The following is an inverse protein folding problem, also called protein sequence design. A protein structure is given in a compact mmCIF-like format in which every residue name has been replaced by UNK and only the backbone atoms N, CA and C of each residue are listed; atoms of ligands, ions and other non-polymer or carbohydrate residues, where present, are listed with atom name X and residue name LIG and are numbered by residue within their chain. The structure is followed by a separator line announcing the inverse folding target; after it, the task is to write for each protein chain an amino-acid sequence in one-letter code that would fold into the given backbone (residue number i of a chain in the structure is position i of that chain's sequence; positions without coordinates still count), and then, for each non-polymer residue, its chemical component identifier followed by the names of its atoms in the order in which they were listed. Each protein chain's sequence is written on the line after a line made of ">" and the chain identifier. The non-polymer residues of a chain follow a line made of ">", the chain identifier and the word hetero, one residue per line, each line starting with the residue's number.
data_IF_615995726261
#
_entry.id   IF_615995726261
#
_cell.length_a   1.000
_cell.length_b   1.000
_cell.length_c   1.000
_cell.angle_alpha   90.00
_cell.angle_beta   90.00
_cell.angle_gamma   90.00
#
_symmetry.space_group_name_H-M   'P 1'
#
loop_
_entity.id
_entity.type
_entity.pdbx_description
1 polymer ?
#
# COMPACT_ATOMS: atom_id res chain seq x y z
N UNK A 1 19.72 -4.87 -24.96
CA UNK A 1 18.51 -4.94 -25.97
C UNK A 1 17.78 -6.03 -26.02
N UNK A 2 18.41 -6.89 -26.03
CA UNK A 2 17.50 -8.40 -25.26
C UNK A 2 16.05 -8.44 -24.36
N UNK A 3 16.89 -7.77 -23.09
CA UNK A 3 15.94 -7.75 -21.62
C UNK A 3 14.75 -6.70 -22.33
N UNK A 4 15.55 -5.80 -23.38
CA UNK A 4 14.28 -4.30 -23.43
C UNK A 4 13.24 -4.93 -24.53
N UNK A 5 13.34 -5.87 -25.20
CA UNK A 5 13.22 -6.59 -26.12
C UNK A 5 11.95 -7.65 -25.42
N UNK A 6 12.68 -8.54 -24.54
CA UNK A 6 11.56 -9.53 -23.69
C UNK A 6 10.49 -8.30 -23.21
N UNK A 7 10.70 -7.72 -22.87
CA UNK A 7 9.77 -6.62 -21.48
C UNK A 7 8.42 -5.88 -22.32
N UNK A 8 8.88 -5.24 -23.79
CA UNK A 8 8.42 -4.87 -24.50
C UNK A 8 7.30 -5.68 -25.33
N UNK A 9 7.73 -7.03 -25.41
CA UNK A 9 6.75 -8.24 -25.76
C UNK A 9 5.48 -8.01 -25.04
N UNK A 10 6.12 -8.43 -23.65
CA UNK A 10 5.59 -8.80 -22.54
C UNK A 10 4.61 -7.57 -22.26
N UNK A 11 4.57 -6.15 -22.63
CA UNK A 11 3.99 -5.42 -22.14
C UNK A 11 2.87 -5.59 -23.24
N UNK A 12 3.33 -5.80 -24.96
CA UNK A 12 2.45 -5.60 -25.60
C UNK A 12 1.40 -6.48 -25.62
N UNK A 13 1.68 -7.64 -25.66
CA UNK A 13 0.49 -8.94 -24.84
C UNK A 13 -0.08 -8.53 -23.98
N UNK A 14 0.13 -7.73 -22.75
CA UNK A 14 -0.95 -7.31 -21.56
C UNK A 14 -1.49 -5.91 -22.02
N UNK A 15 -1.00 -4.90 -23.00
CA UNK A 15 -1.55 -4.26 -23.37
C UNK A 15 -2.94 -4.38 -24.88
N UNK A 16 -2.45 -5.61 -25.75
CA UNK A 16 -4.17 -6.70 -26.31
C UNK A 16 -4.71 -6.92 -25.55
N UNK A 17 -4.65 -7.99 -24.19
CA UNK A 17 -5.30 -8.38 -23.64
C UNK A 17 -5.68 -7.44 -22.23
N UNK A 18 -5.91 -6.32 -22.24
CA UNK A 18 -6.32 -5.24 -21.80
C UNK A 18 -7.47 -4.89 -22.12
N UNK A 19 -7.39 -4.72 -23.61
CA UNK A 19 -8.89 -4.29 -24.99
C UNK A 19 -9.89 -5.16 -24.27
N UNK A 20 -9.78 -6.36 -24.46
CA UNK A 20 -10.45 -7.52 -24.23
C UNK A 20 -11.45 -7.85 -22.86
N UNK A 21 -10.24 -7.73 -21.63
CA UNK A 21 -10.93 -8.00 -20.55
C UNK A 21 -11.50 -6.49 -20.21
N UNK A 22 -11.22 -5.19 -20.49
CA UNK A 22 -12.08 -4.44 -20.34
C UNK A 22 -13.65 -4.16 -21.15
N UNK A 23 -13.81 -5.16 -21.61
CA UNK A 23 -15.03 -5.72 -22.42
C UNK A 23 -16.09 -7.08 -21.53
N UNK A 24 -15.18 -7.26 -20.55
CA UNK A 24 -15.58 -8.70 -20.01
C UNK A 24 -17.13 -8.02 -18.39
N UNK A 25 -17.49 -8.56 -18.56
CA UNK A 25 -18.97 -8.49 -17.34
C UNK A 25 -18.17 -8.54 -15.52
N UNK A 26 -19.03 -7.45 -14.52
CA UNK A 26 -18.29 -7.83 -13.23
C UNK A 26 -18.62 -9.00 -13.25
N UNK A 27 -19.52 -10.18 -13.66
CA UNK A 27 -19.99 -11.40 -13.16
C UNK A 27 -18.60 -12.11 -13.75
N UNK A 28 -18.08 -12.34 -15.31
CA UNK A 28 -17.12 -12.80 -15.98
C UNK A 28 -16.02 -12.71 -15.12
N UNK A 29 -15.66 -11.38 -14.79
CA UNK A 29 -14.89 -11.68 -13.93
C UNK A 29 -15.01 -11.84 -12.22
N UNK A 30 -15.50 -11.72 -11.70
CA UNK A 30 -15.72 -12.73 -10.25
C UNK A 30 -15.99 -13.98 -10.50
N UNK A 31 -16.45 -14.86 -11.68
CA UNK A 31 -16.36 -16.23 -11.96
C UNK A 31 -15.06 -16.52 -11.79
N UNK A 32 -14.01 -15.44 -12.65
CA UNK A 32 -13.10 -16.13 -13.17
C UNK A 32 -11.89 -15.98 -11.36
N UNK A 33 -12.30 -15.27 -10.85
CA UNK A 33 -11.46 -14.75 -9.32
C UNK A 33 -12.19 -15.87 -8.30
N UNK A 34 -13.34 -16.19 -8.69
CA UNK A 34 -13.77 -17.36 -7.98
C UNK A 34 -12.51 -18.98 -8.04
N UNK A 35 -12.93 -19.18 -9.29
CA UNK A 35 -11.66 -20.02 -10.26
C UNK A 35 -10.57 -19.98 -9.79
N UNK A 36 -9.95 -18.84 -9.73
CA UNK A 36 -8.42 -18.41 -9.68
C UNK A 36 -8.60 -19.24 -7.97
N UNK A 37 -8.63 -18.66 -7.26
CA UNK A 37 -9.15 -18.83 -5.87
C UNK A 37 -9.01 -20.43 -5.60
N UNK A 38 -9.87 -20.99 -5.89
CA UNK A 38 -9.98 -22.54 -5.91
C UNK A 38 -8.58 -23.41 -6.25
N UNK A 39 -8.09 -22.82 -7.53
CA UNK A 39 -6.89 -23.45 -8.41
C UNK A 39 -5.95 -23.18 -7.46
N UNK A 40 -5.65 -22.03 -6.88
CA UNK A 40 -4.90 -21.53 -5.37
C UNK A 40 -4.60 -22.60 -4.42
N UNK A 41 -5.98 -22.87 -3.92
CA UNK A 41 -5.97 -24.23 -3.12
C UNK A 41 -5.47 -25.69 -3.48
N UNK A 42 -6.34 -26.01 -4.50
CA UNK A 42 -5.63 -27.34 -5.02
C UNK A 42 -4.51 -27.73 -5.72
N UNK A 43 -3.74 -26.48 -5.65
CA UNK A 43 -2.31 -26.17 -6.40
C UNK A 43 -1.42 -25.90 -5.45
N UNK A 44 -1.67 -25.97 -3.80
CA UNK A 44 -1.11 -25.37 -2.64
C UNK A 44 -0.21 -26.33 -2.35
N UNK A 45 0.36 -27.19 -1.99
CA UNK A 45 1.51 -27.87 -2.32
C UNK A 45 2.06 -27.60 -3.31
N UNK A 46 2.19 -27.40 -4.56
CA UNK A 46 3.07 -26.78 -5.92
C UNK A 46 3.62 -25.43 -5.41
N UNK A 47 2.79 -24.29 -4.56
CA UNK A 47 3.43 -22.96 -4.34
C UNK A 47 4.26 -23.30 -2.70
N UNK A 48 4.15 -24.24 -2.27
CA UNK A 48 4.72 -24.26 -1.15
C UNK A 48 6.31 -25.02 -1.24
N UNK A 49 6.05 -25.82 -2.27
CA UNK A 49 7.33 -26.22 -3.13
C UNK A 49 8.11 -24.83 -3.75
N UNK A 50 7.52 -24.57 -4.54
CA UNK A 50 8.22 -22.95 -5.01
C UNK A 50 8.90 -22.37 -3.80
N UNK A 51 7.69 -22.32 -3.12
CA UNK A 51 8.38 -21.21 -1.69
C UNK A 51 9.63 -21.82 -0.80
N UNK A 52 9.71 -23.12 -0.86
CA UNK A 52 10.89 -23.73 -0.13
C UNK A 52 12.63 -23.47 -0.72
N UNK A 53 12.29 -23.33 -1.90
CA UNK A 53 13.32 -23.26 -2.76
C UNK A 53 13.67 -21.80 -2.19
N UNK A 54 12.97 -20.29 -2.56
CA UNK A 54 13.17 -19.24 -2.35
C UNK A 54 13.00 -18.78 -1.07
N UNK A 55 12.83 -19.57 0.44
CA UNK A 55 13.13 -19.79 1.79
C UNK A 55 14.39 -20.20 1.79
N UNK A 56 15.06 -21.25 1.68
CA UNK A 56 16.34 -21.65 1.17
C UNK A 56 17.69 -20.83 0.57
N UNK A 57 17.31 -20.29 -0.78
CA UNK A 57 18.12 -19.40 -0.79
C UNK A 57 18.10 -17.99 -0.08
N UNK A 58 17.08 -17.77 0.17
CA UNK A 58 17.18 -16.70 1.10
C UNK A 58 17.80 -16.63 2.37
N UNK A 59 18.31 -17.68 3.07
CA UNK A 59 18.53 -17.75 4.11
C UNK A 59 20.12 -18.27 3.71
N UNK A 60 20.97 -18.50 2.62
CA UNK A 60 21.75 -19.25 2.06
C UNK A 60 22.87 -17.55 1.74
N UNK A 61 21.70 -16.89 1.41
CA UNK A 61 22.33 -14.86 1.49
C UNK A 61 22.16 -14.07 2.48
N UNK A 62 21.47 -14.74 3.40
CA UNK A 62 21.66 -14.32 4.74
C UNK A 62 20.27 -12.76 5.56
N UNK A 63 19.57 -13.44 4.70
CA UNK A 63 18.28 -12.26 5.22
C UNK A 63 17.84 -12.81 6.23
N UNK A 64 17.33 -11.63 7.10
CA UNK A 64 16.92 -11.57 8.08
C UNK A 64 16.00 -11.99 8.65
N UNK A 65 15.13 -13.04 9.81
CA UNK A 65 14.69 -13.84 10.21
C UNK A 65 13.08 -12.80 10.04
N UNK A 66 12.70 -11.84 10.00
CA UNK A 66 11.98 -10.93 9.91
C UNK A 66 11.31 -10.92 8.56
N UNK A 67 12.54 -10.93 7.20
CA UNK A 67 12.49 -10.95 6.22
C UNK A 67 11.94 -12.63 5.53
N UNK A 68 12.04 -13.41 6.46
CA UNK A 68 12.13 -14.77 6.01
C UNK A 68 10.64 -15.11 6.03
N UNK A 69 10.10 -14.51 7.81
CA UNK A 69 8.72 -14.60 7.97
C UNK A 69 7.95 -14.09 7.35
N UNK A 70 7.99 -12.68 6.40
CA UNK A 70 7.30 -12.11 5.06
C UNK A 70 7.42 -12.98 3.92
N UNK A 71 8.45 -13.63 4.07
CA UNK A 71 8.80 -14.38 2.60
C UNK A 71 7.83 -15.92 2.33
N UNK A 72 7.73 -16.34 3.83
CA UNK A 72 7.32 -17.70 3.87
C UNK A 72 6.02 -18.12 3.60
N UNK A 73 5.41 -18.64 2.63
CA UNK A 73 4.05 -19.28 2.81
C UNK A 73 3.91 -20.75 3.33
N UNK A 74 2.76 -21.07 3.99
CA UNK A 74 2.33 -22.43 4.53
C UNK A 74 1.03 -22.37 4.09
N UNK A 75 0.24 -23.55 4.36
CA UNK A 75 -1.08 -23.94 3.73
C UNK A 75 -1.90 -23.45 4.55
N UNK A 76 -1.65 -22.29 5.60
CA UNK A 76 -2.90 -21.30 6.37
C UNK A 76 -2.37 -19.93 5.18
N UNK A 77 -1.20 -19.52 4.96
CA UNK A 77 -1.32 -18.53 4.63
C UNK A 77 -1.98 -18.56 2.66
N UNK A 78 -1.49 -19.61 2.08
CA UNK A 78 -1.72 -19.82 0.98
C UNK A 78 -3.52 -20.08 0.73
N UNK A 79 -4.28 -20.62 2.24
CA UNK A 79 -5.78 -20.59 2.24
C UNK A 79 -5.65 -18.93 2.09
N UNK A 80 -5.14 -18.30 3.09
CA UNK A 80 -5.51 -16.62 3.13
C UNK A 80 -5.33 -16.08 1.76
N UNK A 81 -4.32 -16.59 1.03
CA UNK A 81 -4.56 -15.43 -0.32
C UNK A 81 -5.84 -16.41 -1.04
N UNK A 82 -6.22 -17.18 -1.29
CA UNK A 82 -7.52 -17.54 -1.88
C UNK A 82 -8.72 -17.00 -0.98
N UNK A 83 -8.58 -16.75 0.50
CA UNK A 83 -9.74 -16.16 1.04
C UNK A 83 -9.64 -14.85 0.68
N UNK A 84 -8.58 -13.94 0.41
CA UNK A 84 -8.35 -12.38 0.14
C UNK A 84 -8.64 -12.19 -1.53
N UNK A 85 -9.02 -13.04 -2.33
CA UNK A 85 -9.55 -13.56 -3.77
C UNK A 85 -10.83 -12.91 -3.46
N UNK A 86 -11.32 -13.88 -2.76
CA UNK A 86 -13.16 -14.22 -2.55
C UNK A 86 -13.25 -12.85 -2.54
N UNK A 87 -12.96 -12.50 -0.85
CA UNK A 87 -13.28 -10.80 -0.74
C UNK A 87 -13.05 -10.18 -1.72
N UNK A 88 -12.38 -10.23 -2.57
CA UNK A 88 -12.67 -8.59 -3.69
C UNK A 88 -13.38 -8.97 -4.71
N UNK A 89 -13.84 -11.00 -4.55
CA UNK A 89 -15.11 -10.94 -5.68
C UNK A 89 -16.49 -10.19 -4.72
N UNK A 90 -16.57 -10.14 -3.20
CA UNK A 90 -17.56 -9.65 -2.69
C UNK A 90 -17.65 -7.89 -2.88
N UNK A 91 -16.67 -7.27 -3.06
CA UNK A 91 -16.89 -6.11 -3.27
C UNK A 91 -17.43 -5.52 -4.46
N UNK A 92 -17.90 -4.56 -4.19
CA UNK A 92 -18.68 -3.89 -5.28
C UNK A 92 -18.04 -3.39 -7.09
N UNK A 93 -18.47 -3.33 -8.21
CA UNK A 93 -17.73 -3.24 -9.06
C UNK A 93 -17.52 -1.92 -9.19
N UNK A 94 -16.40 -1.24 -9.36
CA UNK A 94 -16.14 -0.46 -9.45
C UNK A 94 -16.16 0.24 -10.86
N UNK A 95 -16.70 -0.67 -12.55
CA UNK A 95 -16.47 -0.17 -13.62
C UNK A 95 -17.96 0.29 -13.74
N UNK A 96 -18.58 0.84 -14.93
CA UNK A 96 -19.65 1.58 -15.70
C UNK A 96 -20.21 2.36 -13.86
N UNK A 97 -19.86 2.65 -12.92
CA UNK A 97 -20.16 3.66 -11.71
C UNK A 97 -20.20 4.79 -12.49
N UNK A 98 -21.23 6.09 -11.90
CA UNK A 98 -20.63 7.39 -12.36
C UNK A 98 -21.65 8.17 -12.53
N UNK A 99 -22.00 9.22 -13.08
CA UNK A 99 -22.87 10.11 -12.81
C UNK A 99 -23.47 10.46 -14.47
N UNK A 100 -24.81 10.95 -14.34
CA UNK A 100 -25.11 11.04 -15.79
C UNK A 100 -26.33 12.56 -15.73
N UNK A 101 -25.78 13.21 -16.53
CA UNK A 101 -26.66 14.85 -16.77
C UNK A 101 -26.83 15.07 -17.68
N UNK A 102 -27.59 15.97 -17.76
CA UNK A 102 -28.53 16.11 -19.42
C UNK A 102 -28.39 17.93 -19.65
N UNK A 103 -27.69 17.91 -20.44
CA UNK A 103 -27.93 19.50 -20.57
C UNK A 103 -29.28 20.18 -21.36
N UNK A 104 -29.62 21.18 -21.09
CA UNK A 104 -30.49 22.39 -21.59
C UNK A 104 -30.65 21.88 -22.97
N UNK A 105 -29.71 21.66 -23.88
CA UNK A 105 -29.99 21.62 -25.21
C UNK A 105 -30.52 20.08 -25.57
N UNK A 106 -30.74 19.30 -24.30
CA UNK A 106 -31.17 17.46 -25.01
C UNK A 106 -29.69 16.74 -24.52
N UNK A 107 -28.56 17.18 -25.23
CA UNK A 107 -27.67 16.39 -25.00
C UNK A 107 -27.70 15.06 -23.74
N UNK A 108 -27.11 14.50 -23.21
CA UNK A 108 -26.99 13.40 -22.54
C UNK A 108 -25.52 12.86 -22.17
N UNK A 109 -24.88 13.18 -21.39
CA UNK A 109 -23.30 12.87 -21.23
C UNK A 109 -23.71 12.44 -19.76
N UNK A 110 -22.66 11.00 -20.28
CA UNK A 110 -22.47 10.41 -18.59
C UNK A 110 -21.03 10.27 -18.48
N UNK A 111 -20.82 10.57 -17.01
CA UNK A 111 -19.49 10.01 -16.71
C UNK A 111 -18.99 8.99 -15.87
N UNK A 112 -18.24 7.97 -16.36
CA UNK A 112 -18.20 6.68 -16.06
C UNK A 112 -17.18 6.32 -15.64
N UNK A 113 -16.77 5.06 -14.43
CA UNK A 113 -15.93 4.86 -14.36
C UNK A 113 -15.26 3.49 -15.31
N UNK A 114 -13.65 3.42 -15.67
CA UNK A 114 -13.44 2.62 -16.70
C UNK A 114 -11.83 1.88 -16.21
N UNK A 115 -11.64 1.08 -16.63
CA UNK A 115 -10.26 0.43 -16.49
C UNK A 115 -9.17 1.44 -16.63
N UNK A 116 -8.25 1.75 -15.91
CA UNK A 116 -6.55 2.37 -16.73
C UNK A 116 -6.09 1.29 -17.84
N UNK A 117 -6.26 0.33 -17.48
CA UNK A 117 -5.83 -0.44 -19.20
C UNK A 117 -4.45 -1.23 -18.28
N UNK A 118 -3.65 -0.97 -18.44
CA UNK A 118 -2.19 -1.73 -18.00
C UNK A 118 -1.55 -1.44 -16.74
N UNK A 119 -1.76 -2.21 -15.52
CA UNK A 119 -0.64 -1.96 -14.38
C UNK A 119 0.27 -3.03 -14.32
N UNK A 120 1.59 -1.64 -14.24
CA UNK A 120 3.01 -2.74 -13.58
C UNK A 120 2.77 -2.47 -12.34
N UNK A 121 3.71 -3.35 -11.61
CA UNK A 121 4.13 -3.54 -10.21
C UNK A 121 5.65 -3.66 -10.31
N UNK A 122 5.89 -3.50 -9.63
CA UNK A 122 7.55 -3.92 -9.42
C UNK A 122 7.51 -3.67 -7.63
N UNK A 123 7.38 -4.71 -6.89
CA UNK A 123 7.36 -4.98 -5.11
C UNK A 123 8.75 -6.06 -5.20
N UNK A 124 9.43 -5.66 -3.83
CA UNK A 124 10.37 -6.86 -2.83
C UNK A 124 9.43 -7.60 -2.32
N UNK A 125 10.32 -8.71 -1.77
CA UNK A 125 10.27 -10.04 -1.11
C UNK A 125 9.08 -10.37 -0.51
N UNK A 126 7.52 -10.11 -1.23
CA UNK A 126 5.94 -10.51 -0.77
C UNK A 126 5.40 -10.94 -1.80
N UNK A 127 5.39 -12.67 -1.83
CA UNK A 127 5.13 -13.08 -2.42
C UNK A 127 3.38 -12.76 -2.52
N UNK A 128 2.82 -12.70 -1.45
CA UNK A 128 1.42 -12.31 -1.06
C UNK A 128 0.87 -11.12 -2.13
N UNK A 129 2.01 -10.49 -2.84
CA UNK A 129 1.24 -9.57 -3.75
C UNK A 129 1.25 -9.71 -5.25
N UNK A 130 1.96 -10.80 -5.18
CA UNK A 130 1.39 -11.65 -6.81
C UNK A 130 0.03 -11.44 -6.91
N UNK A 131 -0.73 -12.61 -6.11
CA UNK A 131 -1.92 -12.68 -6.59
C UNK A 131 -3.00 -11.58 -5.84
N UNK A 132 -2.63 -10.93 -5.08
CA UNK A 132 -3.31 -9.49 -4.35
C UNK A 132 -3.76 -8.35 -5.52
N UNK A 133 -2.53 -8.02 -6.42
CA UNK A 133 -2.56 -7.34 -7.39
C UNK A 133 -2.98 -7.56 -8.57
N UNK A 134 -2.94 -9.14 -8.86
CA UNK A 134 -3.94 -9.60 -9.98
C UNK A 134 -5.07 -9.74 -10.04
N UNK A 135 -5.57 -9.75 -8.64
CA UNK A 135 -7.30 -10.01 -8.47
C UNK A 135 -7.62 -9.04 -8.30
N UNK A 136 -6.81 -8.12 -8.03
CA UNK A 136 -7.12 -6.20 -8.00
C UNK A 136 -7.19 -5.88 -9.14
N UNK A 137 -6.77 -5.98 -10.15
CA UNK A 137 -6.40 -5.56 -11.53
C UNK A 137 -7.41 -6.40 -12.12
N UNK A 138 -7.40 -7.92 -12.24
CA UNK A 138 -8.90 -8.30 -12.93
C UNK A 138 -10.04 -8.13 -12.63
N UNK A 139 -10.46 -7.85 -11.40
CA UNK A 139 -11.80 -7.60 -11.06
C UNK A 139 -11.75 -5.81 -10.98
N UNK A 140 -11.09 -4.97 -11.29
CA UNK A 140 -11.09 -3.60 -11.88
C UNK A 140 -10.71 -3.49 -13.49
N UNK A 141 -10.94 -5.17 -14.26
CA UNK A 141 -11.04 -4.75 -15.52
C UNK A 141 -9.63 -4.31 -16.43
N UNK A 142 -8.39 -4.60 -15.25
CA UNK A 142 -7.12 -4.25 -15.86
C UNK A 142 -6.24 -5.35 -16.14
N UNK A 143 -5.26 -5.43 -16.96
CA UNK A 143 -4.09 -6.36 -17.23
C UNK A 143 -2.99 -5.75 -15.89
N UNK A 144 -2.35 -7.19 -16.04
CA UNK A 144 -0.99 -6.47 -14.82
C UNK A 144 0.05 -6.82 -15.42
N UNK A 145 0.99 -6.09 -15.23
CA UNK A 145 2.53 -7.10 -15.26
C UNK A 145 3.18 -6.24 -13.68
N UNK A 146 3.79 -8.10 -13.66
CA UNK A 146 4.47 -7.86 -12.14
C UNK A 146 5.98 -8.22 -12.37
N UNK A 147 6.42 -7.38 -11.31
CA UNK A 147 8.35 -7.81 -11.08
C UNK A 147 8.45 -7.83 -9.75
N UNK A 148 8.22 -9.10 -9.42
CA UNK A 148 8.72 -9.57 -8.06
C UNK A 148 10.47 -9.17 -7.41
N UNK A 149 10.36 -9.52 -6.85
CA UNK A 149 11.88 -9.18 -6.12
C UNK A 149 12.36 -10.79 -6.48
N UNK A 150 14.10 -11.35 -6.83
CA UNK A 150 14.52 -12.60 -6.50
C UNK A 150 14.41 -13.56 -5.56
N UNK A 151 14.16 -12.49 -4.54
CA UNK A 151 14.08 -13.19 -3.02
C UNK A 151 12.31 -14.65 -3.01
N UNK A 152 11.47 -14.30 -4.23
CA UNK A 152 9.94 -14.84 -4.19
C UNK A 152 9.95 -14.93 -5.90
N UNK A 153 11.28 -15.10 -6.27
CA UNK A 153 10.79 -15.40 -8.05
C UNK A 153 10.22 -16.88 -8.08
N UNK A 154 10.44 -18.11 -7.14
CA UNK A 154 10.41 -19.39 -8.31
C UNK A 154 8.56 -19.09 -7.55
N UNK A 155 8.02 -19.29 -6.36
CA UNK A 155 6.80 -18.68 -5.74
C UNK A 155 6.12 -17.64 -6.51
N UNK A 156 6.55 -16.58 -7.09
CA UNK A 156 6.13 -15.76 -8.05
C UNK A 156 5.67 -16.68 -9.41
N UNK A 157 6.29 -17.06 -9.95
CA UNK A 157 6.22 -18.16 -11.22
C UNK A 157 5.20 -19.08 -10.71
N UNK A 158 5.37 -20.41 -10.12
CA UNK A 158 4.02 -20.99 -9.45
C UNK A 158 2.73 -20.25 -9.47
N UNK A 159 2.34 -19.49 -8.77
CA UNK A 159 1.15 -18.37 -8.64
C UNK A 159 0.95 -18.31 -9.88
N UNK A 160 1.76 -17.25 -10.83
CA UNK A 160 1.05 -16.53 -11.99
C UNK A 160 0.83 -17.77 -13.06
N UNK A 161 1.92 -19.33 -12.57
CA UNK A 161 1.24 -20.40 -13.91
C UNK A 161 0.16 -20.94 -13.08
N UNK A 162 -0.39 -20.74 -12.36
CA UNK A 162 -1.87 -21.19 -11.66
C UNK A 162 -2.75 -20.47 -12.32
N UNK A 163 -2.69 -18.91 -12.15
CA UNK A 163 -3.72 -18.01 -12.70
C UNK A 163 -3.60 -17.66 -14.24
N UNK A 164 -2.38 -18.18 -14.84
CA UNK A 164 -2.79 -18.40 -16.66
C UNK A 164 -3.54 -19.48 -16.96
N UNK A 165 -2.77 -20.33 -16.30
CA UNK A 165 -3.71 -22.12 -17.05
C UNK A 165 -5.10 -21.45 -16.58
N UNK A 166 -5.66 -21.05 -15.28
CA UNK A 166 -7.05 -20.88 -15.28
C UNK A 166 -7.53 -19.69 -16.21
N UNK A 167 -7.07 -18.50 -16.04
CA UNK A 167 -7.36 -17.09 -17.50
C UNK A 167 -8.06 -18.30 -18.52
N UNK A 168 -6.95 -19.49 -19.17
CA UNK A 168 -7.35 -19.78 -21.03
C UNK A 168 -8.43 -20.93 -20.30
N UNK A 169 -8.33 -21.82 -19.20
CA UNK A 169 -9.58 -22.30 -18.72
C UNK A 169 -10.65 -21.39 -18.76
N UNK A 170 -10.81 -20.33 -18.47
CA UNK A 170 -11.69 -19.55 -18.37
C UNK A 170 -12.42 -18.85 -19.60
N UNK A 171 -11.60 -18.54 -20.43
CA UNK A 171 -11.46 -18.19 -21.94
C UNK A 171 -11.39 -16.67 -22.10
N UNK A 172 -10.30 -16.45 -20.98
CA UNK A 172 -9.39 -15.30 -21.01
C UNK A 172 -8.18 -14.74 -21.58
N UNK A 173 -7.88 -14.00 -22.28
CA UNK A 173 -6.30 -14.28 -22.49
C UNK A 173 -5.25 -13.98 -21.25
N UNK A 174 -4.85 -15.26 -21.21
CA UNK A 174 -3.34 -15.41 -20.28
C UNK A 174 -2.68 -14.31 -19.86
N UNK A 175 -2.09 -12.99 -21.04
CA UNK A 175 -1.53 -12.40 -20.76
C UNK A 175 -2.73 -11.12 -20.19
N UNK A 176 -3.83 -11.49 -19.53
CA UNK A 176 -4.47 -10.37 -18.36
C UNK A 176 -3.44 -10.15 -17.16
N UNK A 177 -2.15 -11.34 -16.88
CA UNK A 177 -1.21 -11.16 -15.96
C UNK A 177 -0.19 -11.55 -16.08
N UNK A 178 0.62 -10.61 -16.79
CA UNK A 178 2.21 -11.30 -16.92
C UNK A 178 3.17 -10.77 -15.71
N UNK A 179 4.38 -11.83 -15.75
CA UNK A 179 5.32 -11.87 -14.66
C UNK A 179 6.48 -11.73 -15.81
N UNK A 180 7.35 -10.77 -15.00
CA UNK A 180 8.58 -10.27 -15.13
C UNK A 180 9.38 -11.23 -14.59
N UNK A 181 9.91 -12.33 -15.28
CA UNK A 181 10.71 -13.54 -14.81
C UNK A 181 12.44 -12.96 -14.03
N UNK A 182 12.78 -11.97 -15.36
CA UNK A 182 14.34 -11.75 -15.14
C UNK A 182 14.08 -10.68 -14.31
N UNK A 183 14.88 -11.14 -12.83
CA UNK A 183 14.91 -10.14 -11.43
C UNK A 183 16.26 -9.43 -11.55
N UNK A 184 16.77 -9.18 -12.53
CA UNK A 184 17.86 -7.85 -12.89
C UNK A 184 16.83 -6.42 -12.36
N UNK A 185 18.37 -5.66 -12.15
CA UNK A 185 18.19 -4.04 -12.05
C UNK A 185 17.57 -3.38 -14.12
N UNK A 186 18.17 -3.75 -14.40
CA UNK A 186 17.95 -3.82 -16.14
C UNK A 186 16.16 -4.00 -16.42
N UNK A 187 15.49 -5.38 -16.10
CA UNK A 187 14.25 -5.37 -16.63
C UNK A 187 13.44 -4.40 -15.52
N UNK A 188 13.97 -4.38 -14.42
CA UNK A 188 13.19 -3.16 -14.00
C UNK A 188 13.05 -1.49 -14.20
N UNK A 189 14.15 -0.86 -15.15
CA UNK A 189 14.85 -0.02 -15.47
C UNK A 189 14.03 -0.10 -17.12
N UNK A 190 13.70 -1.77 -17.53
CA UNK A 190 13.31 -1.65 -19.01
C UNK A 190 11.49 -1.30 -18.49
N UNK A 191 10.79 -2.18 -17.62
CA UNK A 191 9.84 -1.67 -17.29
C UNK A 191 9.57 -0.61 -17.20
N UNK A 192 10.12 0.46 -16.49
CA UNK A 192 9.73 2.28 -16.05
C UNK A 192 10.04 2.53 -17.10
N UNK A 193 10.98 2.27 -18.10
CA UNK A 193 10.86 2.53 -19.83
C UNK A 193 9.49 2.73 -20.69
N UNK A 194 8.34 1.78 -20.36
CA UNK A 194 7.58 1.06 -21.23
C UNK A 194 6.14 2.59 -21.05
N UNK A 195 6.38 3.56 -21.43
CA UNK A 195 5.39 4.84 -22.01
C UNK A 195 4.32 4.23 -23.59
N UNK A 196 3.22 4.16 -23.31
CA UNK A 196 2.32 3.66 -24.16
C UNK A 196 1.96 2.29 -23.72
N UNK A 197 2.38 1.52 -23.42
CA UNK A 197 2.29 0.35 -23.42
C UNK A 197 2.13 -0.23 -21.64
N UNK A 198 2.76 0.38 -21.12
CA UNK A 198 1.81 0.37 -19.49
C UNK A 198 1.20 1.72 -19.14
N UNK A 199 0.10 2.03 -18.52
CA UNK A 199 -0.54 3.18 -18.46
C UNK A 199 -0.10 3.57 -17.03
N UNK A 200 -0.11 2.80 -15.60
CA UNK A 200 0.65 3.08 -14.84
C UNK A 200 1.12 2.63 -14.14
N UNK A 201 2.03 2.50 -13.43
CA UNK A 201 2.96 1.60 -12.42
C UNK A 201 3.32 1.96 -11.34
N UNK A 202 2.91 1.28 -10.42
CA UNK A 202 2.49 1.18 -8.64
C UNK A 202 4.12 0.21 -7.86
N UNK A 203 5.12 1.24 -7.33
CA UNK A 203 6.20 0.46 -6.74
C UNK A 203 5.73 0.09 -5.31
N UNK A 204 6.06 -0.96 -4.95
CA UNK A 204 5.90 -1.89 -3.71
C UNK A 204 6.97 -2.21 -2.74
N UNK A 205 7.90 -0.97 -2.08
CA UNK A 205 8.79 -2.02 -1.54
C UNK A 205 9.66 -0.66 -0.56
N UNK A 206 10.85 -0.74 -0.25
CA UNK A 206 11.53 0.38 0.71
C UNK A 206 11.62 1.87 -0.01
N UNK A 207 11.93 2.57 1.07
CA UNK A 207 11.78 4.10 0.22
C UNK A 207 12.91 4.34 -0.89
N UNK A 208 14.01 3.55 -0.70
CA UNK A 208 15.30 3.81 -2.25
C UNK A 208 14.74 3.15 -3.27
N UNK A 209 13.67 1.57 -3.05
CA UNK A 209 12.85 1.32 -4.44
C UNK A 209 11.94 2.77 -5.10
N UNK A 210 11.08 2.79 -3.86
CA UNK A 210 9.79 4.14 -4.50
C UNK A 210 10.35 5.15 -4.55
N UNK A 211 11.44 5.74 -4.36
CA UNK A 211 12.44 7.09 -4.85
C UNK A 211 12.96 6.45 -5.91
N UNK A 212 13.63 5.75 -6.72
CA UNK A 212 14.22 5.19 -7.88
C UNK A 212 13.11 5.11 -9.03
N UNK A 213 11.96 4.74 -8.47
CA UNK A 213 10.85 4.33 -9.67
C UNK A 213 10.19 5.76 -10.00
N UNK A 214 10.10 6.66 -9.02
CA UNK A 214 9.55 7.72 -9.27
C UNK A 214 10.28 9.38 -9.99
N UNK A 215 11.34 8.83 -9.49
CA UNK A 215 12.55 9.41 -9.99
C UNK A 215 13.18 9.70 -11.74
N UNK A 216 13.08 7.66 -12.19
CA UNK A 216 13.27 7.49 -13.41
C UNK A 216 12.07 6.60 -14.09
N UNK A 217 10.91 6.65 -13.59
CA UNK A 217 9.90 6.24 -14.37
C UNK A 217 9.50 6.91 -15.43
N UNK A 218 9.72 6.73 -17.06
CA UNK A 218 8.66 7.44 -17.96
C UNK A 218 7.16 7.21 -18.14
N UNK A 219 6.97 5.80 -17.56
CA UNK A 219 5.39 5.58 -17.11
C UNK A 219 5.04 6.39 -15.76
N UNK A 220 3.76 7.11 -16.51
CA UNK A 220 2.97 7.77 -14.86
C UNK A 220 3.09 6.71 -13.64
N UNK A 221 3.81 7.32 -12.74
CA UNK A 221 3.67 6.38 -11.50
C UNK A 221 2.70 6.50 -10.49
N UNK A 222 2.07 5.83 -9.84
CA UNK A 222 1.05 6.35 -8.34
C UNK A 222 1.87 5.58 -7.37
N UNK A 223 2.41 6.54 -6.39
CA UNK A 223 3.54 6.59 -5.41
C UNK A 223 2.98 6.00 -4.23
N UNK A 224 3.54 4.62 -3.84
CA UNK A 224 2.86 4.34 -2.52
C UNK A 224 3.99 5.18 -1.32
N UNK A 225 3.86 5.70 -0.25
CA UNK A 225 4.41 6.42 0.22
C UNK A 225 5.29 5.23 1.75
N UNK A 226 6.92 5.95 2.04
CA UNK A 226 7.07 5.33 3.28
C UNK A 226 6.40 6.13 4.92
N UNK A 227 5.82 5.68 5.45
CA UNK A 227 5.32 6.25 6.55
C UNK A 227 5.89 6.53 8.01
N UNK A 228 6.58 7.94 7.58
CA UNK A 228 7.20 8.39 9.14
C UNK A 228 5.52 9.37 9.89
N UNK A 229 4.74 7.87 10.30
CA UNK A 229 3.90 8.40 11.07
C UNK A 229 4.07 8.97 12.74
N UNK A 230 3.07 10.43 12.59
CA UNK A 230 3.61 10.92 14.33
C UNK A 230 2.04 11.08 14.87
N UNK A 231 2.32 10.73 16.22
CA UNK A 231 1.10 11.16 17.48
C UNK A 231 1.74 11.81 18.36
N UNK A 232 0.53 13.10 18.41
CA UNK A 232 1.20 14.22 19.13
C UNK A 232 -0.20 13.72 20.46
N UNK A 233 0.50 14.27 21.71
CA UNK A 233 -0.25 13.93 22.70
C UNK A 233 -0.33 14.95 23.55
N UNK A 234 -1.71 15.65 23.16
CA UNK A 234 -1.97 17.27 23.76
C UNK A 234 -1.94 17.67 25.24
N UNK A 235 -2.04 18.52 25.66
CA UNK A 235 -2.21 19.18 27.24
C UNK A 235 -3.62 18.48 28.07
N UNK A 236 -4.22 18.42 26.65
CA UNK A 236 -5.52 17.71 27.36
C UNK A 236 -5.77 16.30 27.18
N UNK A 237 -4.91 15.69 26.91
CA UNK A 237 -5.33 14.71 26.70
C UNK A 237 -5.64 13.35 27.60
N UNK A 238 -6.66 12.57 27.37
CA UNK A 238 -6.82 11.65 28.43
C UNK A 238 -5.62 10.64 28.28
N UNK A 239 -5.22 10.48 29.58
CA UNK A 239 -3.41 9.69 29.42
C UNK A 239 -3.77 8.28 29.19
N UNK A 240 -4.51 7.77 29.85
CA UNK A 240 -4.98 6.22 29.53
C UNK A 240 -4.88 5.78 28.62
N UNK A 241 -6.40 6.50 27.73
CA UNK A 241 -6.44 6.99 26.32
C UNK A 241 -5.18 7.02 25.34
N UNK A 242 -4.54 8.17 25.58
CA UNK A 242 -2.96 8.20 25.12
C UNK A 242 -2.05 7.48 24.82
N UNK A 243 -2.17 6.24 26.12
CA UNK A 243 -0.74 5.21 26.50
C UNK A 243 -1.46 4.19 25.38
N UNK A 244 -2.77 3.75 25.82
CA UNK A 244 -3.31 3.11 24.67
C UNK A 244 -3.53 2.42 23.33
N UNK A 245 -3.44 4.41 22.76
CA UNK A 245 -3.38 4.52 21.29
C UNK A 245 -1.62 3.90 21.06
N UNK A 246 -0.90 4.99 21.71
CA UNK A 246 0.51 4.69 21.37
C UNK A 246 0.74 3.49 21.20
N UNK A 247 0.64 2.58 22.60
CA UNK A 247 0.97 1.23 22.42
C UNK A 247 0.58 0.16 20.92
N UNK A 248 -0.94 0.72 20.81
CA UNK A 248 -1.39 -0.22 19.41
C UNK A 248 -1.13 0.75 18.29
N UNK A 249 -0.77 1.69 18.29
CA UNK A 249 0.41 2.41 17.20
C UNK A 249 1.48 2.07 16.49
N UNK A 250 2.60 1.86 17.86
CA UNK A 250 4.05 1.28 17.64
C UNK A 250 3.68 0.24 17.84
N UNK A 251 2.99 -0.83 18.98
CA UNK A 251 3.48 -2.14 19.51
C UNK A 251 2.61 -3.37 18.65
N UNK A 252 1.76 -2.62 17.87
CA UNK A 252 1.53 -4.23 17.52
C UNK A 252 1.54 -4.76 15.90
N UNK A 253 2.24 -3.82 15.13
CA UNK A 253 2.92 -4.57 14.31
C UNK A 253 3.98 -3.16 13.40
N UNK A 254 5.09 -3.23 14.36
CA UNK A 254 6.21 -1.81 13.80
C UNK A 254 6.45 -1.56 12.65
N UNK A 255 6.54 -2.91 12.05
CA UNK A 255 7.20 -3.73 10.46
C UNK A 255 6.44 -2.26 9.62
N UNK A 256 5.45 -1.72 9.58
CA UNK A 256 4.40 -1.05 8.96
C UNK A 256 4.09 -0.03 8.75
N UNK A 257 4.09 0.65 7.27
CA UNK A 257 3.92 2.24 7.34
C UNK A 257 3.02 3.19 7.67
N UNK A 258 1.77 2.71 8.38
CA UNK A 258 1.34 3.01 9.44
C UNK A 258 1.30 3.19 10.86
N UNK A 259 2.42 2.59 11.52
CA UNK A 259 2.83 2.34 12.21
C UNK A 259 3.40 3.72 13.01
N UNK A 260 3.50 4.18 13.98
CA UNK A 260 3.86 5.64 14.41
C UNK A 260 5.63 5.78 14.18
N UNK A 261 6.41 6.41 13.42
CA UNK A 261 7.85 6.45 13.75
C UNK A 261 8.12 7.86 15.43
N UNK A 262 7.25 8.44 15.16
CA UNK A 262 7.64 9.48 16.44
C UNK A 262 6.26 9.60 17.36
N UNK A 263 6.40 9.54 18.87
CA UNK A 263 5.31 10.80 19.26
C UNK A 263 5.97 12.18 19.99
N UNK A 264 5.06 12.88 19.90
CA UNK A 264 5.46 14.19 20.21
C UNK A 264 4.29 14.73 21.23
N UNK A 265 4.76 15.19 22.90
CA UNK A 265 3.92 15.22 23.59
C UNK A 265 4.36 16.45 23.93
N UNK A 266 3.18 17.06 24.68
CA UNK A 266 2.68 18.19 25.23
C UNK A 266 3.70 18.44 26.37
N UNK A 267 4.59 19.36 26.86
CA UNK A 267 4.94 19.78 27.79
C UNK A 267 4.50 19.39 29.63
N UNK A 268 3.23 19.80 29.61
CA UNK A 268 2.32 20.23 30.73
C UNK A 268 2.05 18.74 31.23
N UNK A 269 1.85 17.44 30.10
CA UNK A 269 1.70 15.88 30.08
C UNK A 269 2.86 15.17 30.11
N UNK A 270 4.24 15.53 29.71
CA UNK A 270 5.39 14.41 29.11
C UNK A 270 6.03 14.00 30.69
N UNK A 271 5.52 14.05 32.05
CA UNK A 271 6.39 13.79 33.06
C UNK A 271 5.11 12.59 33.68
N UNK A 272 3.83 12.76 33.17
CA UNK A 272 3.24 11.54 33.76
C UNK A 272 3.02 10.47 32.70
N UNK A 273 3.08 10.66 30.96
CA UNK A 273 2.86 10.32 29.59
C UNK A 273 3.84 9.36 29.73
N UNK A 274 5.14 9.97 29.54
CA UNK A 274 6.41 9.33 29.18
C UNK A 274 6.39 8.29 30.00
N UNK A 275 6.93 8.23 31.61
CA UNK A 275 6.96 7.43 32.12
C UNK A 275 6.43 5.84 32.44
N UNK A 276 4.64 5.86 31.79
CA UNK A 276 3.96 5.02 31.86
C UNK A 276 4.03 4.62 30.40
N UNK A 277 4.22 5.25 29.50
CA UNK A 277 4.37 4.64 28.09
C UNK A 277 5.38 3.58 28.35
N UNK A 278 6.55 4.66 28.58
CA UNK A 278 7.99 3.61 28.60
C UNK A 278 7.75 2.10 29.68
N UNK A 279 7.17 2.40 30.80
CA UNK A 279 6.97 1.35 31.22
C UNK A 279 5.83 -0.19 30.85
N UNK A 280 4.75 0.63 30.11
CA UNK A 280 3.97 -0.68 28.76
C UNK A 280 5.02 -1.41 27.83
N UNK A 281 5.51 -0.79 27.23
CA UNK A 281 6.36 -0.90 26.08
C UNK A 281 7.74 -1.88 26.53
N UNK A 282 8.17 -1.69 27.61
CA UNK A 282 9.46 -2.85 28.47
C UNK A 282 9.43 -4.11 27.43
N UNK A 283 7.85 -4.80 28.11
CA UNK A 283 7.67 -6.35 27.32
C UNK A 283 7.75 -6.49 25.72
N UNK A 284 7.85 -5.34 24.99
CA UNK A 284 8.27 -5.05 23.66
C UNK A 284 9.56 -4.48 22.89
N UNK A 285 10.43 -4.67 24.49
CA UNK A 285 11.94 -4.49 23.77
C UNK A 285 12.16 -2.70 22.80
N UNK A 286 11.05 -1.79 23.47
CA UNK A 286 10.81 -0.77 22.43
C UNK A 286 12.10 0.01 22.71
N UNK A 287 12.79 0.62 21.55
CA UNK A 287 13.90 1.21 21.75
C UNK A 287 13.46 2.99 21.87
N UNK A 288 14.00 3.25 22.82
CA UNK A 288 13.55 4.49 23.14
C UNK A 288 14.69 6.22 22.64
N UNK A 289 14.34 6.89 21.57
CA UNK A 289 15.13 8.21 21.50
C UNK A 289 14.52 9.22 21.81
N UNK A 290 15.36 10.09 22.82
CA UNK A 290 14.19 11.00 22.94
C UNK A 290 15.30 12.82 22.62
N UNK A 291 14.49 13.71 22.70
CA UNK A 291 14.91 14.79 22.87
C UNK A 291 15.67 15.29 24.55
N UNK A 292 16.45 16.43 24.25
CA UNK A 292 17.04 17.01 26.22
C UNK A 292 16.29 16.31 26.98
N UNK A 293 14.64 16.90 26.70
CA UNK A 293 13.81 16.86 27.87
C UNK A 293 13.48 15.90 28.25
N UNK A 294 13.02 14.67 27.07
CA UNK A 294 12.26 13.11 27.26
C UNK A 294 13.22 12.98 27.37
N UNK A 295 15.12 12.91 27.64
CA UNK A 295 16.27 12.55 28.35
C UNK A 295 15.91 12.53 29.82
N UNK A 296 15.79 13.74 29.97
CA UNK A 296 15.96 14.31 31.27
C UNK A 296 14.29 13.15 31.80
N UNK A 297 13.11 13.28 31.99
CA UNK A 297 12.39 12.56 32.42
C UNK A 297 12.47 10.71 31.93
N UNK A 298 13.68 10.20 31.43
CA UNK A 298 13.61 9.13 31.22
C UNK A 298 14.78 8.78 30.76
N UNK A 299 15.73 9.09 32.34
CA UNK A 299 17.24 8.55 32.09
C UNK A 299 17.65 6.94 31.69
N UNK A 300 18.77 7.74 30.56
CA UNK A 300 19.12 6.37 30.36
C UNK A 300 18.80 5.29 29.24
N UNK A 301 17.91 6.45 28.32
CA UNK A 301 17.66 6.60 26.52
C UNK A 301 18.88 6.51 25.90
N UNK A 302 18.56 6.73 24.50
CA UNK A 302 19.73 7.47 24.07
C UNK A 302 18.65 9.26 23.20
N UNK A 303 19.14 9.62 23.24
CA UNK A 303 19.35 10.82 22.55
C UNK A 303 18.98 10.94 21.09
N UNK A 304 17.78 11.51 20.70
CA UNK A 304 17.24 11.51 19.60
C UNK A 304 18.44 13.00 18.50
N UNK A 305 18.47 12.21 17.44
CA UNK A 305 18.83 13.65 16.37
C UNK A 305 18.18 13.70 15.79
N UNK A 306 18.22 14.66 14.44
CA UNK A 306 17.19 14.92 13.53
C UNK A 306 17.05 14.15 12.31
N UNK A 307 18.02 13.35 12.25
CA UNK A 307 18.14 12.05 11.41
C UNK A 307 16.98 10.85 12.20
N UNK A 308 17.05 10.79 13.15
CA UNK A 308 16.19 10.20 13.97
C UNK A 308 13.92 10.54 13.76
N UNK A 309 14.26 11.68 13.76
CA UNK A 309 12.90 12.11 13.64
C UNK A 309 12.52 12.08 11.93
N UNK A 310 13.47 11.89 10.80
CA UNK A 310 13.54 11.65 9.68
C UNK A 310 13.21 10.28 9.37
N UNK A 311 13.59 9.63 9.94
CA UNK A 311 13.41 7.82 9.91
C UNK A 311 12.16 7.28 9.81
N UNK A 312 11.79 6.64 9.37
CA UNK A 312 10.99 5.02 9.24
C UNK A 312 11.66 3.94 9.51
N UNK A 313 11.88 3.56 11.05
CA UNK A 313 12.53 3.04 11.22
C UNK A 313 12.04 1.12 11.42
N UNK A 314 10.87 0.74 11.16
CA UNK A 314 10.58 -0.21 10.27
C UNK A 314 10.51 -1.06 11.91
N UNK A 315 10.51 -1.07 12.96
CA UNK A 315 11.46 -1.74 13.89
C UNK A 315 10.78 -1.60 14.72
N UNK A 316 10.88 -2.08 16.21
CA UNK A 316 10.61 -1.68 17.88
C UNK A 316 11.52 -0.61 18.26
N UNK A 317 11.64 0.89 17.73
CA UNK A 317 12.27 2.10 17.90
C UNK A 317 11.63 3.29 18.11
N UNK A 318 11.30 3.95 18.63
CA UNK A 318 10.52 5.14 18.78
C UNK A 318 11.20 6.86 18.84
N UNK A 319 10.87 7.47 18.40
CA UNK A 319 11.65 8.91 18.82
C UNK A 319 10.52 9.46 19.58
N UNK A 320 10.96 10.37 20.29
CA UNK A 320 10.08 11.10 21.53
C UNK A 320 10.36 12.55 21.40
N UNK A 321 9.36 13.45 21.59
CA UNK A 321 10.05 14.83 21.41
C UNK A 321 8.94 15.81 22.13
N UNK A 322 9.40 16.59 23.31
CA UNK A 322 8.82 17.07 24.20
C UNK A 322 8.22 18.70 23.49
N UNK A 323 7.10 18.91 23.35
CA UNK A 323 6.85 20.55 22.60
C UNK A 323 5.83 21.48 23.42
N UNK A 324 5.64 22.42 23.00
CA UNK A 324 5.26 23.73 23.92
C UNK A 324 3.70 23.49 23.43
N UNK A 325 3.84 23.01 22.74
CA UNK A 325 1.86 23.08 21.97
C UNK A 325 1.26 22.34 20.77
N UNK A 326 0.27 22.54 20.59
CA UNK A 326 0.04 22.20 19.10
C UNK A 326 0.43 22.41 17.87
N UNK A 327 1.08 23.99 18.02
CA UNK A 327 2.09 24.54 17.15
C UNK A 327 3.12 24.11 16.14
N UNK A 328 3.66 23.75 17.69
CA UNK A 328 4.75 23.32 18.25
C UNK A 328 5.20 21.89 17.09
N UNK A 329 3.94 20.76 17.21
CA UNK A 329 3.75 19.48 17.23
C UNK A 329 3.55 19.77 15.40
N UNK A 330 2.43 20.63 15.03
CA UNK A 330 2.48 20.71 13.71
C UNK A 330 3.69 20.88 12.95
N UNK A 331 4.05 22.17 13.52
CA UNK A 331 5.77 22.23 12.53
C UNK A 331 6.70 21.34 12.80
N UNK A 332 6.87 20.27 13.79
CA UNK A 332 7.48 19.47 13.06
C UNK A 332 7.07 17.85 12.56
N UNK A 333 5.63 17.75 12.67
CA UNK A 333 5.21 17.33 11.37
C UNK A 333 5.32 17.51 10.23
N UNK A 334 5.16 18.98 9.99
CA UNK A 334 5.38 19.32 8.36
C UNK A 334 7.01 18.96 8.31
N UNK A 335 8.12 19.08 8.84
CA UNK A 335 9.21 18.80 8.53
C UNK A 335 9.42 17.80 8.52
N UNK A 336 9.19 16.94 8.78
CA UNK A 336 9.74 15.03 9.23
C UNK A 336 8.81 13.92 8.60
N UNK A 337 6.85 14.07 8.72
CA UNK A 337 6.41 13.98 7.66
C UNK A 337 6.12 13.11 6.45
N UNK A 338 5.64 12.30 6.20
CA UNK A 338 5.86 11.60 5.06
C UNK A 338 4.55 11.99 3.97
N UNK A 339 3.91 12.59 4.83
CA UNK A 339 2.10 12.67 4.82
C UNK A 339 1.14 11.73 4.86
N UNK A 340 1.87 10.53 5.17
CA UNK A 340 0.92 9.27 5.41
C UNK A 340 -0.25 9.45 6.55
N UNK A 341 0.36 9.03 7.72
CA UNK A 341 -0.59 9.42 8.51
C UNK A 341 -0.39 10.03 10.43
N UNK A 342 -1.23 10.59 10.40
CA UNK A 342 -0.63 11.50 11.89
C UNK A 342 -2.08 11.54 12.56
N UNK A 343 -1.78 11.60 14.34
CA UNK A 343 -3.03 11.43 15.30
C UNK A 343 -2.38 12.61 16.39
N UNK A 344 -3.86 13.07 16.58
CA UNK A 344 -3.85 13.98 17.89
C UNK A 344 -4.45 13.40 19.12
N UNK A 345 -4.05 13.16 20.62
CA UNK A 345 -4.99 12.88 21.19
C UNK A 345 -5.05 14.12 22.30
N UNK A 346 -6.68 14.14 22.24
CA UNK A 346 -6.67 15.59 23.07
C UNK A 346 -8.43 15.53 23.35
N UNK A 347 -8.78 16.10 24.11
CA UNK A 347 -10.39 16.68 24.75
C UNK A 347 -10.58 18.02 24.14
N UNK A 348 -9.34 19.13 24.23
CA UNK A 348 -9.59 20.54 22.81
C UNK A 348 -9.78 19.96 21.81
N UNK A 349 -11.19 20.31 21.22
CA UNK A 349 -11.92 20.76 19.94
C UNK A 349 -11.11 21.45 18.94
N UNK A 350 -10.89 23.06 19.76
CA UNK A 350 -9.76 23.75 18.77
C UNK A 350 -8.57 23.41 18.84
N UNK A 351 -7.65 22.54 19.37
CA UNK A 351 -6.88 21.62 19.07
C UNK A 351 -6.51 20.65 17.68
N UNK A 352 -7.80 19.78 18.29
CA UNK A 352 -8.18 18.69 17.25
C UNK A 352 -8.76 19.52 16.13
N UNK A 353 -9.17 20.29 15.79
CA UNK A 353 -9.75 21.07 14.32
C UNK A 353 -8.19 21.79 13.62
N UNK A 354 -7.54 22.08 14.54
CA UNK A 354 -6.03 23.51 13.93
C UNK A 354 -5.17 22.39 13.70
N UNK A 355 -5.08 21.10 14.22
CA UNK A 355 -4.39 19.81 14.15
C UNK A 355 -4.83 19.06 12.78
N UNK A 356 -6.24 18.82 12.57
CA UNK A 356 -6.20 18.11 11.08
C UNK A 356 -6.71 19.41 9.85
N UNK A 357 -6.59 20.39 9.99
CA UNK A 357 -6.61 21.99 9.17
C UNK A 357 -5.82 21.87 8.71
N UNK A 358 -4.04 22.06 10.00
CA UNK A 358 -3.18 22.68 8.99
C UNK A 358 -2.13 21.15 9.18
N UNK A 359 -2.83 20.20 9.03
CA UNK A 359 -1.56 18.90 8.20
C UNK A 359 -2.00 18.67 7.10
N UNK A 360 -1.48 18.34 5.89
CA UNK A 360 -1.75 17.62 5.00
C UNK A 360 -1.21 16.45 4.03
N UNK A 361 -1.48 15.34 5.59
CA UNK A 361 -1.39 13.84 5.45
C UNK A 361 -2.46 13.46 4.93
N UNK A 362 -2.13 11.98 4.37
CA UNK A 362 -3.67 11.25 3.69
C UNK A 362 -4.65 10.63 4.83
N UNK A 363 -4.15 10.54 5.96
CA UNK A 363 -4.83 10.05 6.73
C UNK A 363 -4.81 10.81 8.83
N UNK A 364 -5.34 11.57 9.12
CA UNK A 364 -5.72 12.27 9.96
C UNK A 364 -6.42 11.83 11.50
N UNK A 365 -6.54 11.48 12.56
CA UNK A 365 -7.11 10.67 13.62
C UNK A 365 -6.97 11.63 14.59
N UNK A 366 -8.16 11.61 15.18
CA UNK A 366 -8.06 12.27 16.52
C UNK A 366 -8.86 11.40 17.48
N UNK A 367 -8.21 11.00 18.67
CA UNK A 367 -8.76 10.12 19.28
C UNK A 367 -8.43 8.72 18.78
N UNK A 368 -7.32 8.22 18.01
CA UNK A 368 -7.46 6.92 17.15
C UNK A 368 -5.86 6.48 16.81
N UNK A 369 -5.93 5.10 16.73
CA UNK A 369 -4.90 5.01 16.52
C UNK A 369 -4.07 5.13 15.03
N UNK A 370 -3.21 5.32 13.98
CA UNK A 370 -3.29 5.25 12.91
C UNK A 370 -2.59 3.85 12.20
N UNK A 371 -2.93 3.24 12.98
CA UNK A 371 -2.93 1.66 12.42
C UNK A 371 -4.52 1.59 11.50
N UNK A 372 -5.25 1.99 11.29
CA UNK A 372 -6.75 1.60 10.98
C UNK A 372 -6.57 2.63 9.14
N UNK A 373 -5.35 3.16 8.94
CA UNK A 373 -5.14 3.78 7.34
C UNK A 373 -4.52 1.94 7.03
N UNK A 374 -5.88 1.44 6.49
CA UNK A 374 -5.72 0.29 5.86
C UNK A 374 -6.85 0.10 4.91
N UNK A 375 -7.14 -0.83 3.67
CA UNK A 375 -8.09 -0.88 3.03
C UNK A 375 -9.17 -1.52 3.36
N UNK A 376 -8.92 -2.64 4.32
CA UNK A 376 -9.97 -2.95 4.89
C UNK A 376 -10.72 -2.48 6.30
N UNK A 377 -9.78 -1.89 7.39
CA UNK A 377 -10.15 -1.05 8.05
C UNK A 377 -11.34 0.05 7.45
N UNK A 378 -10.85 0.58 6.53
CA UNK A 378 -11.35 2.09 5.99
C UNK A 378 -12.51 1.49 4.87
N UNK A 379 -12.70 0.13 4.79
CA UNK A 379 -14.28 -0.63 4.26
C UNK A 379 -13.88 -0.82 2.46
N UNK A 380 -12.53 -0.56 1.93
CA UNK A 380 -12.27 -0.62 1.03
C UNK A 380 -12.02 -2.07 0.50
N UNK A 381 -12.00 -3.13 1.73
CA UNK A 381 -11.62 -4.73 1.57
C UNK A 381 -10.70 -4.70 0.92
N UNK A 382 -10.16 -4.07 0.13
CA UNK A 382 -8.82 -5.22 0.01
C UNK A 382 -7.81 -3.49 -0.26
N UNK A 383 -6.32 -3.60 -0.55
CA UNK A 383 -5.88 -2.06 -1.20
C UNK A 383 -4.19 -2.63 -2.07
N UNK A 384 -4.18 -2.43 -2.95
CA UNK A 384 -3.17 -2.36 -3.58
C UNK A 384 -1.64 -1.47 -2.97
N UNK A 385 -1.89 -0.89 -1.83
CA UNK A 385 -0.88 0.04 -1.76
C UNK A 385 -1.81 1.20 -0.61
N UNK A 386 -1.12 2.26 -0.04
CA UNK A 386 -1.48 3.71 0.40
C UNK A 386 -0.39 4.84 -0.55
N UNK A 387 -1.05 5.41 -0.56
CA UNK A 387 -0.62 6.97 -1.93
C UNK A 387 -0.37 7.83 -0.25
N UNK A 388 0.83 8.40 -0.98
CA UNK A 388 0.74 9.77 -0.28
C UNK A 388 0.55 10.98 -1.31
N UNK A 389 0.83 10.94 -2.41
CA UNK A 389 0.56 12.10 -3.54
C UNK A 389 -0.87 12.20 -3.57
N UNK A 390 -0.83 13.56 -4.03
CA UNK A 390 -2.34 14.45 -3.94
C UNK A 390 -3.20 13.94 -5.86
N UNK A 391 -1.77 13.56 -6.74
CA UNK A 391 -2.69 13.43 -8.22
C UNK A 391 -3.15 12.34 -8.23
N UNK A 392 -4.71 11.72 -8.12
CA UNK A 392 -4.77 10.70 -8.94
C UNK A 392 -6.06 9.95 -7.41
N UNK A 393 -4.78 9.04 -6.58
CA UNK A 393 -5.55 8.37 -5.62
C UNK A 393 -4.65 8.65 -4.53
N UNK A 394 -5.03 8.74 -3.51
CA UNK A 394 -4.44 9.15 -1.90
C UNK A 394 -4.96 8.55 -0.92
N UNK A 395 -4.51 8.10 -0.36
CA UNK A 395 -4.69 6.81 1.38
C UNK A 395 -4.55 5.75 0.51
N UNK A 396 -5.24 4.67 1.37
CA UNK A 396 -5.14 3.27 0.93
C UNK A 396 -6.26 3.18 -0.56
N UNK A 397 -5.21 2.12 -1.46
CA UNK A 397 -6.04 2.30 -2.36
C UNK A 397 -7.14 1.00 -2.73
N UNK A 398 -8.06 0.86 -3.07
CA UNK A 398 -9.06 0.04 -3.31
C UNK A 398 -9.16 -0.02 -4.49
N UNK A 399 -9.94 -1.10 -5.13
CA UNK A 399 -10.52 -1.06 -6.58
C UNK A 399 -10.72 0.13 -7.23
N UNK A 400 -11.56 1.11 -6.61
CA UNK A 400 -11.53 2.68 -7.62
C UNK A 400 -10.23 3.93 -7.61
N UNK A 401 -9.41 3.47 -7.10
CA UNK A 401 -7.93 3.83 -7.46
C UNK A 401 -7.58 3.13 -8.55
N UNK A 402 -8.01 2.00 -8.89
CA UNK A 402 -7.35 1.28 -10.56
C UNK A 402 -8.79 1.56 -11.48
N UNK A 403 -8.94 2.64 -11.83
CA UNK A 403 -10.02 2.98 -12.64
C UNK A 403 -9.93 4.39 -13.13
N UNK A 404 -9.95 4.97 -13.90
CA UNK A 404 -9.92 6.75 -14.32
C UNK A 404 -11.49 6.82 -15.09
N UNK A 405 -12.02 8.12 -15.33
CA UNK A 405 -12.96 7.82 -16.08
C UNK A 405 -13.28 8.44 -17.33
N UNK A 406 -14.23 8.19 -18.28
CA UNK A 406 -14.91 8.33 -19.55
C UNK A 406 -16.12 9.01 -19.70
N UNK A 407 -15.83 10.01 -20.55
CA UNK A 407 -17.06 10.39 -20.98
C UNK A 407 -17.88 10.00 -22.07
N UNK A 408 -19.52 9.37 -21.86
CA UNK A 408 -20.18 9.19 -22.92
C UNK A 408 -21.09 9.75 -23.49
N UNK A 409 -20.95 10.28 -24.55
CA UNK A 409 -21.84 11.64 -24.69
C UNK A 409 -23.11 11.13 -26.32
N UNK A 410 -24.45 11.14 -25.83
CA UNK A 410 -25.77 11.04 -26.60
C UNK A 410 -26.46 11.70 -27.05
N UNK A 411 -26.49 12.23 -28.15
CA UNK A 411 -26.95 13.17 -28.87
C UNK A 411 -28.17 12.21 -30.06
N UNK A 412 -28.82 13.50 -30.62
CA UNK A 412 -29.72 13.63 -31.85
C UNK A 412 -29.37 14.40 -32.38
N UNK A 413 -28.24 14.28 -33.70
CA UNK A 413 -27.79 15.67 -34.15
C UNK A 413 -27.47 16.61 -34.14
N UNK A 414 -27.17 16.45 -32.76
CA UNK A 414 -26.84 17.99 -32.07
C UNK A 414 -25.48 18.17 -32.19
N UNK A 415 -25.18 19.59 -32.61
CA UNK A 415 -24.21 20.51 -33.03
C UNK A 415 -23.74 21.92 -32.14
N UNK A 416 -22.66 22.25 -32.28
CA UNK A 416 -22.21 23.50 -31.53
C UNK A 416 -21.77 24.48 -32.31
#
# INVERSE_FOLDING_TARGET
>A
MEIFDEIKALCQGAKAASYTLATKSGRERNDLLLEIAKELRLNSADIISANKIDLSQAKDNGISDAMLDRLMLNEQRVEGLATAIEHVVSLPDPIGTGSVFTRPNGLNIQCVNVPLGVVAMIYEARPNVTPDAASLCLKSGNAVVLRGGKEAINTNKAIVAIIKSTLEKCGFDKNCVCLVENTTRDSANALMGMRGLVDVLIPRGGKGLIQNVVQNARVPVIETGAGNCHLYVDESADIDMAIKVALNAKCSRPSVCNAIETVLVHEKVAAEFLPRFFEETRKYGLEFRGCPTTCAILPGIKEATDEDYDTEYDDYIVSCRVVGGVDSAIEHIRKYSTGHSESIITENARNADLFVNSIDSCALYVNASTRFTDGGEFGLGAEIGISTQKLHARGPMGLEALTTQKYIIKGDGHTR
#
